data_IF_968613041207
#
_entry.id   IF_968613041207
#
_cell.length_a   1.000
_cell.length_b   1.000
_cell.length_c   1.000
_cell.angle_alpha   90.00
_cell.angle_beta   90.00
_cell.angle_gamma   90.00
#
_symmetry.space_group_name_H-M   'P 1'
#
loop_
_entity.id
_entity.type
_entity.pdbx_description
1 polymer ?
#
# COMPACT_ATOMS: atom_id res chain seq x y z
N UNK A 1 -48.09 4.98 -10.11
CA UNK A 1 -46.80 5.07 -9.11
C UNK A 1 -46.62 3.25 -9.07
N UNK A 2 -45.43 2.99 -8.86
CA UNK A 2 -45.05 1.31 -8.22
C UNK A 2 -44.32 0.66 -9.18
N UNK A 3 -43.30 0.94 -9.74
CA UNK A 3 -42.56 0.18 -10.92
C UNK A 3 -41.59 -0.90 -9.72
N UNK A 4 -42.11 -1.31 -8.69
CA UNK A 4 -41.35 -2.44 -7.78
C UNK A 4 -42.02 -3.54 -7.73
N UNK A 5 -43.21 -3.63 -8.34
CA UNK A 5 -44.53 -4.72 -8.43
C UNK A 5 -44.23 -5.68 -9.63
N UNK A 6 -43.14 -5.20 -10.64
CA UNK A 6 -42.93 -5.52 -12.18
C UNK A 6 -41.57 -5.92 -11.99
N UNK A 7 -41.03 -6.23 -11.48
CA UNK A 7 -39.51 -7.05 -11.01
C UNK A 7 -39.50 -9.01 -11.21
N UNK A 8 -39.24 -9.26 -12.98
CA UNK A 8 -39.43 -10.43 -13.17
C UNK A 8 -38.04 -10.99 -12.38
N UNK A 9 -38.67 -12.14 -12.19
CA UNK A 9 -38.16 -13.55 -11.04
C UNK A 9 -36.49 -13.83 -11.63
N UNK A 10 -36.14 -13.58 -13.33
CA UNK A 10 -34.89 -13.52 -13.89
C UNK A 10 -34.17 -12.44 -13.53
N UNK A 11 -34.94 -10.98 -13.00
CA UNK A 11 -33.97 -9.93 -12.93
C UNK A 11 -33.47 -10.01 -11.68
N UNK A 12 -34.32 -10.58 -10.60
CA UNK A 12 -34.16 -10.59 -9.18
C UNK A 12 -32.63 -11.85 -8.96
N UNK A 13 -32.57 -12.90 -9.67
CA UNK A 13 -31.70 -13.58 -9.45
C UNK A 13 -30.48 -12.91 -10.35
N UNK A 14 -30.50 -12.37 -11.53
CA UNK A 14 -29.10 -11.78 -11.98
C UNK A 14 -28.94 -10.34 -10.66
N UNK A 15 -29.99 -10.24 -10.05
CA UNK A 15 -29.09 -8.98 -9.52
C UNK A 15 -28.40 -9.60 -8.04
N UNK A 16 -28.96 -10.44 -7.39
CA UNK A 16 -28.32 -11.05 -6.50
C UNK A 16 -26.56 -12.11 -7.07
N UNK A 17 -26.77 -12.57 -7.95
CA UNK A 17 -25.79 -12.92 -8.28
C UNK A 17 -24.77 -11.99 -8.66
N UNK A 18 -25.13 -10.38 -9.35
CA UNK A 18 -23.74 -9.90 -9.71
C UNK A 18 -23.33 -9.20 -8.66
N UNK A 19 -24.54 -8.66 -7.36
CA UNK A 19 -23.83 -8.22 -5.75
C UNK A 19 -23.34 -9.06 -5.50
N UNK A 20 -23.42 -10.59 -5.18
CA UNK A 20 -22.09 -11.62 -5.06
C UNK A 20 -21.28 -11.78 -5.59
N UNK A 21 -21.26 -11.26 -6.71
CA UNK A 21 -19.62 -11.35 -7.99
C UNK A 21 -19.18 -10.12 -7.38
N UNK A 22 -19.01 -9.19 -7.38
CA UNK A 22 -18.46 -8.10 -6.79
C UNK A 22 -18.14 -8.05 -5.47
N UNK A 23 -18.62 -9.02 -4.70
CA UNK A 23 -18.08 -9.24 -3.34
C UNK A 23 -16.62 -9.92 -3.46
N UNK A 24 -16.50 -10.73 -4.09
CA UNK A 24 -16.14 -11.93 -4.55
C UNK A 24 -14.92 -11.34 -5.36
N UNK A 25 -14.52 -9.99 -6.13
CA UNK A 25 -14.14 -9.75 -6.81
C UNK A 25 -12.67 -9.04 -5.94
N UNK A 26 -11.11 -9.71 -6.12
CA UNK A 26 -10.33 -9.27 -5.15
C UNK A 26 -10.27 -7.43 -5.77
N UNK A 27 -9.85 -6.83 -4.63
CA UNK A 27 -9.38 -5.39 -5.00
C UNK A 27 -7.98 -5.18 -5.87
N UNK A 28 -8.23 -4.94 -7.05
CA UNK A 28 -7.57 -4.86 -8.10
C UNK A 28 -6.24 -3.52 -7.58
N UNK A 29 -6.43 -2.62 -7.19
CA UNK A 29 -5.93 -1.42 -6.35
C UNK A 29 -4.95 -1.40 -5.60
N UNK A 30 -3.84 -1.91 -6.10
CA UNK A 30 -2.61 -1.58 -4.67
C UNK A 30 -1.93 -0.45 -4.77
N UNK A 31 -1.93 0.45 -3.50
CA UNK A 31 -1.45 1.49 -3.58
C UNK A 31 -0.31 0.97 -3.61
N UNK A 32 0.54 2.03 -4.66
CA UNK A 32 1.81 2.03 -5.07
C UNK A 32 2.25 2.63 -4.16
N UNK A 33 3.69 2.02 -3.11
CA UNK A 33 4.42 2.25 -2.32
C UNK A 33 5.49 3.53 -2.88
N UNK A 34 5.86 4.63 -2.21
CA UNK A 34 6.66 5.75 -2.85
C UNK A 34 8.13 4.99 -2.68
N UNK A 35 8.95 5.25 -3.58
CA UNK A 35 10.52 4.60 -3.74
C UNK A 35 11.50 5.61 -2.90
N UNK A 36 12.33 5.88 -2.16
CA UNK A 36 13.13 6.81 -1.79
C UNK A 36 14.59 5.70 -1.66
N UNK A 37 15.82 6.56 -2.19
CA UNK A 37 16.97 6.45 -2.15
C UNK A 37 17.27 7.83 -1.20
N UNK A 38 18.38 7.07 0.03
CA UNK A 38 19.20 7.86 0.83
C UNK A 38 20.79 7.96 0.54
N UNK A 39 21.47 8.61 0.74
CA UNK A 39 22.80 8.58 0.77
C UNK A 39 23.48 8.84 2.01
N UNK A 40 24.10 8.06 2.70
CA UNK A 40 24.41 8.36 4.02
C UNK A 40 23.15 7.79 4.90
N UNK A 41 22.65 8.78 5.76
CA UNK A 41 21.51 8.77 6.51
C UNK A 41 21.61 7.87 7.96
N UNK A 42 23.15 7.81 8.57
CA UNK A 42 23.03 7.47 9.69
C UNK A 42 23.75 8.25 10.46
N UNK A 43 24.32 9.32 10.43
CA UNK A 43 24.20 10.29 11.45
C UNK A 43 23.93 11.80 11.98
N UNK A 44 23.44 12.91 11.14
CA UNK A 44 22.66 13.61 12.10
C UNK A 44 21.44 13.88 11.53
N UNK A 45 20.92 14.15 10.77
CA UNK A 45 18.88 14.35 10.43
C UNK A 45 19.36 13.17 9.57
N UNK A 46 19.55 11.94 9.26
CA UNK A 46 19.10 11.31 8.17
C UNK A 46 18.49 10.06 8.94
N UNK A 47 18.41 9.60 10.64
CA UNK A 47 17.94 8.51 11.32
C UNK A 47 16.32 9.16 11.36
N UNK A 48 16.06 10.83 11.21
CA UNK A 48 14.76 11.23 11.38
C UNK A 48 13.99 10.93 10.17
N UNK A 49 15.14 11.32 8.81
CA UNK A 49 14.28 11.30 7.34
C UNK A 49 14.14 9.28 7.19
N UNK A 50 15.17 8.88 7.53
CA UNK A 50 14.69 7.51 7.38
C UNK A 50 13.30 7.06 8.84
N UNK A 51 13.70 6.80 9.48
CA UNK A 51 12.43 6.70 10.38
C UNK A 51 10.89 6.96 10.15
N UNK A 52 10.44 8.44 9.35
CA UNK A 52 9.60 9.07 9.07
C UNK A 52 9.42 8.03 8.08
N UNK A 53 10.30 8.02 6.78
CA UNK A 53 10.00 7.68 5.66
C UNK A 53 9.35 5.95 5.74
N UNK A 54 10.07 5.56 7.11
CA UNK A 54 9.57 3.85 7.07
C UNK A 54 7.99 4.28 7.75
N UNK A 55 7.96 5.17 8.40
CA UNK A 55 6.40 5.31 9.15
C UNK A 55 5.60 5.50 8.12
N UNK A 56 5.39 6.19 7.45
CA UNK A 56 5.18 6.59 6.22
C UNK A 56 4.92 5.32 5.04
N UNK A 57 5.09 3.85 5.33
CA UNK A 57 4.96 2.93 4.09
C UNK A 57 5.81 3.07 3.14
N UNK A 58 7.01 3.55 2.90
CA UNK A 58 7.76 4.12 1.84
C UNK A 58 8.78 2.84 1.54
N UNK A 59 8.80 2.60 0.58
CA UNK A 59 10.53 1.44 -0.32
C UNK A 59 11.32 2.55 0.27
N UNK A 60 12.36 1.99 1.03
CA UNK A 60 13.48 2.67 1.81
C UNK A 60 14.43 2.16 1.21
N UNK A 61 15.62 2.61 0.51
CA UNK A 61 17.12 2.32 0.31
C UNK A 61 17.78 3.36 0.38
N UNK A 62 18.76 2.78 1.27
CA UNK A 62 20.29 3.46 2.13
C UNK A 62 21.53 3.04 1.45
N UNK A 63 22.13 4.08 0.92
CA UNK A 63 23.38 3.88 0.79
C UNK A 63 24.45 4.54 1.48
N UNK A 64 25.21 3.86 2.14
CA UNK A 64 26.37 4.29 2.94
C UNK A 64 27.91 4.33 3.00
N UNK A 65 28.94 4.90 3.31
CA UNK A 65 30.05 4.38 3.27
C UNK A 65 30.60 3.50 4.04
N UNK A 66 29.62 2.93 4.83
CA UNK A 66 29.86 1.50 6.14
C UNK A 66 30.33 2.50 7.87
N UNK A 67 30.92 3.81 7.60
CA UNK A 67 31.54 4.41 8.85
C UNK A 67 30.81 4.91 10.02
N UNK A 68 29.85 5.42 10.10
CA UNK A 68 29.27 6.03 11.00
C UNK A 68 27.84 5.26 11.10
N UNK A 69 27.70 4.62 12.81
CA UNK A 69 26.27 3.80 12.63
C UNK A 69 26.11 2.63 11.78
N UNK A 70 26.65 1.83 10.97
CA UNK A 70 26.60 1.15 9.81
C UNK A 70 25.88 -0.37 10.08
N UNK A 71 24.89 -0.21 11.52
CA UNK A 71 23.97 -1.22 12.10
C UNK A 71 22.63 -0.95 12.48
N UNK A 72 22.54 0.79 12.51
CA UNK A 72 21.67 1.74 12.42
C UNK A 72 20.12 1.17 12.18
N UNK A 73 20.29 0.61 10.46
CA UNK A 73 19.39 -0.33 10.24
C UNK A 73 19.50 -1.20 9.69
N UNK A 74 19.72 -2.15 10.11
CA UNK A 74 20.06 -3.70 9.60
C UNK A 74 18.95 -3.80 8.73
N UNK A 75 17.34 -3.80 8.91
CA UNK A 75 16.31 -4.15 8.04
C UNK A 75 16.02 -3.56 7.07
N UNK A 76 16.85 -2.57 6.45
CA UNK A 76 16.78 -1.45 5.58
C UNK A 76 17.54 -2.01 4.75
N UNK A 77 17.07 -2.31 2.96
CA UNK A 77 18.01 -2.26 1.64
C UNK A 77 19.16 -1.58 1.75
N UNK A 78 20.03 -2.08 1.57
CA UNK A 78 21.29 -1.34 0.99
C UNK A 78 21.71 -1.47 -0.30
#
# INVERSE_FOLDING_TARGET
>A
MNKILLMNRKKFIQLCASTAAGMYLPSFIKPVKKKVLILGGTNFVGPYIIKEAVAKDWDVTIFNRGITNPQLFPELKK
#
